data_IF_352491839142
#
_entry.id   IF_352491839142
#
_cell.length_a   1.000
_cell.length_b   1.000
_cell.length_c   1.000
_cell.angle_alpha   90.00
_cell.angle_beta   90.00
_cell.angle_gamma   90.00
#
_symmetry.space_group_name_H-M   'P 1'
#
loop_
_entity.id
_entity.type
_entity.pdbx_description
1 polymer ?
#
# COMPACT_ATOMS: atom_id res chain seq x y z
N UNK A 1 -4.70 -20.51 22.31
CA UNK A 1 -5.30 -21.60 23.09
C UNK A 1 -4.65 -20.63 24.61
N UNK A 2 -5.62 -20.25 25.91
CA UNK A 2 -5.38 -20.06 26.82
C UNK A 2 -4.86 -21.30 27.65
N UNK A 3 -4.03 -21.15 28.30
CA UNK A 3 -3.04 -22.32 29.96
C UNK A 3 -3.64 -21.84 30.82
N UNK A 4 -4.39 -22.27 31.55
CA UNK A 4 -4.75 -22.04 33.44
C UNK A 4 -3.73 -22.97 33.92
N UNK A 5 -3.07 -22.47 35.14
CA UNK A 5 -2.01 -22.94 36.28
C UNK A 5 -2.62 -22.45 37.58
N UNK A 6 -2.96 -23.15 38.54
CA UNK A 6 -3.46 -22.52 39.85
C UNK A 6 -2.01 -22.04 40.73
N UNK A 7 -1.73 -21.20 41.20
CA UNK A 7 -1.24 -20.72 42.05
C UNK A 7 -1.44 -20.39 43.50
N UNK A 8 -1.73 -21.04 44.90
CA UNK A 8 -2.44 -21.62 45.73
C UNK A 8 -3.61 -21.11 45.74
N UNK A 9 -4.46 -19.93 46.13
CA UNK A 9 -5.58 -18.98 46.01
C UNK A 9 -5.66 -18.54 44.92
N UNK A 10 -4.96 -18.21 44.37
CA UNK A 10 -5.16 -18.08 42.65
C UNK A 10 -5.21 -18.76 40.95
N UNK A 11 -5.26 -18.14 40.05
CA UNK A 11 -5.22 -18.56 39.02
C UNK A 11 -4.26 -18.06 38.07
N UNK A 12 -3.36 -18.61 37.17
CA UNK A 12 -2.70 -17.46 36.37
C UNK A 12 -3.14 -18.12 34.85
N UNK A 13 -3.77 -17.21 33.88
CA UNK A 13 -4.06 -17.37 32.78
C UNK A 13 -3.14 -17.13 31.79
N UNK A 14 -2.88 -17.79 31.24
CA UNK A 14 -1.83 -17.53 29.97
C UNK A 14 -2.33 -17.50 28.90
N UNK A 15 -2.03 -16.43 28.01
CA UNK A 15 -1.95 -16.68 26.67
C UNK A 15 -1.00 -16.76 25.79
N UNK A 16 -0.32 -17.63 24.28
CA UNK A 16 0.61 -17.36 23.66
C UNK A 16 0.18 -16.42 22.22
N UNK A 17 0.87 -15.21 22.16
CA UNK A 17 0.57 -14.62 21.09
C UNK A 17 1.45 -14.50 19.61
N UNK A 18 2.20 -16.29 19.87
CA UNK A 18 2.02 -16.73 18.99
C UNK A 18 4.06 -16.12 18.45
N UNK A 19 3.88 -16.26 16.96
CA UNK A 19 5.31 -15.79 16.73
C UNK A 19 5.33 -14.20 15.56
N UNK A 20 6.35 -13.53 16.03
CA UNK A 20 6.34 -12.58 14.70
C UNK A 20 6.76 -12.94 13.33
N UNK A 21 6.84 -11.68 12.40
CA UNK A 21 7.31 -12.26 10.95
C UNK A 21 8.44 -12.37 10.58
N UNK A 22 9.23 -12.31 11.60
CA UNK A 22 10.78 -12.98 11.40
C UNK A 22 10.93 -13.98 12.49
N UNK A 23 9.51 -14.86 12.80
CA UNK A 23 9.75 -15.73 13.28
C UNK A 23 10.35 -15.93 15.14
N UNK A 24 10.38 -14.84 15.65
CA UNK A 24 10.64 -14.85 16.77
C UNK A 24 9.51 -15.03 18.01
N UNK A 25 9.71 -15.99 19.23
CA UNK A 25 8.03 -16.06 19.96
C UNK A 25 8.05 -14.52 20.64
N UNK A 26 6.82 -14.37 20.22
CA UNK A 26 6.31 -13.17 21.25
C UNK A 26 6.20 -13.49 22.60
N UNK A 27 6.21 -12.42 23.16
CA UNK A 27 6.05 -12.28 24.51
C UNK A 27 4.25 -13.12 25.20
N UNK A 28 4.08 -14.11 25.86
CA UNK A 28 3.12 -14.34 26.27
C UNK A 28 2.27 -13.77 27.10
N UNK A 29 1.09 -13.44 27.33
CA UNK A 29 0.30 -12.13 28.19
C UNK A 29 -0.43 -13.23 29.00
N UNK A 30 -0.17 -12.28 30.15
CA UNK A 30 -0.34 -13.27 31.52
C UNK A 30 -1.40 -12.17 32.41
N UNK A 31 -2.34 -12.91 32.96
CA UNK A 31 -3.46 -12.40 33.54
C UNK A 31 -3.49 -13.28 35.10
N UNK A 32 -3.72 -12.91 36.07
CA UNK A 32 -3.99 -13.66 37.15
C UNK A 32 -5.26 -13.30 38.09
N UNK A 33 -6.45 -14.44 38.36
CA UNK A 33 -7.96 -14.22 38.96
C UNK A 33 -8.02 -15.08 39.66
N UNK A 34 -9.16 -14.70 40.59
CA UNK A 34 -8.65 -14.70 41.88
C UNK A 34 -10.92 -15.34 41.97
N UNK A 35 -11.09 -16.80 42.06
CA UNK A 35 -12.51 -16.83 42.04
C UNK A 35 -13.15 -16.10 43.08
N UNK A 36 -14.37 -16.37 42.74
CA UNK A 36 -15.32 -15.58 43.97
C UNK A 36 -15.35 -16.69 45.53
N UNK A 37 -15.55 -16.22 46.66
CA UNK A 37 -15.70 -17.23 47.36
C UNK A 37 -16.88 -18.00 47.64
N UNK A 38 -16.94 -18.79 47.52
CA UNK A 38 -18.09 -19.68 48.48
C UNK A 38 -18.48 -20.83 47.11
N UNK A 39 -18.09 -20.77 45.44
CA UNK A 39 -18.15 -21.60 44.55
C UNK A 39 -17.81 -22.98 44.95
N UNK A 40 -18.52 -23.95 44.48
CA UNK A 40 -17.86 -25.62 44.32
C UNK A 40 -16.85 -25.91 43.16
N UNK A 41 -15.92 -26.89 43.58
CA UNK A 41 -15.46 -26.68 42.62
C UNK A 41 -15.45 -26.91 40.56
N UNK A 42 -16.35 -27.30 40.28
CA UNK A 42 -17.22 -27.42 39.15
C UNK A 42 -17.46 -26.06 38.91
N UNK A 43 -18.02 -24.72 39.60
CA UNK A 43 -18.72 -23.96 39.23
C UNK A 43 -16.88 -22.73 38.93
N UNK A 44 -16.06 -22.88 39.87
CA UNK A 44 -14.90 -22.29 39.50
C UNK A 44 -13.77 -22.81 38.29
N UNK A 45 -14.11 -23.96 37.60
CA UNK A 45 -13.84 -24.73 36.52
C UNK A 45 -14.44 -23.88 35.40
N UNK A 46 -15.79 -23.50 35.41
CA UNK A 46 -16.43 -23.17 34.66
C UNK A 46 -16.21 -21.88 34.34
N UNK A 47 -16.30 -21.19 35.63
CA UNK A 47 -15.68 -19.14 35.92
C UNK A 47 -14.51 -19.20 35.12
N UNK A 48 -13.58 -20.31 35.44
CA UNK A 48 -11.97 -19.71 34.84
C UNK A 48 -12.07 -19.95 33.64
N UNK A 49 -12.99 -21.03 32.59
CA UNK A 49 -13.15 -21.28 31.32
C UNK A 49 -13.90 -19.99 30.65
N UNK A 50 -14.78 -19.29 31.49
CA UNK A 50 -14.99 -18.05 30.80
C UNK A 50 -14.13 -17.31 30.85
N UNK A 51 -13.54 -16.89 31.92
CA UNK A 51 -12.25 -15.66 32.07
C UNK A 51 -11.26 -15.88 31.12
N UNK A 52 -10.88 -17.37 30.71
CA UNK A 52 -9.77 -17.71 29.91
C UNK A 52 -10.62 -17.21 28.67
N UNK A 53 -11.74 -17.53 28.05
CA UNK A 53 -11.78 -16.97 26.76
C UNK A 53 -12.12 -15.59 26.39
N UNK A 54 -12.89 -15.42 27.88
CA UNK A 54 -12.69 -13.64 27.58
C UNK A 54 -11.21 -12.61 27.75
N UNK A 55 -10.38 -13.54 28.63
CA UNK A 55 -9.12 -13.12 28.24
C UNK A 55 -8.49 -13.29 26.91
N UNK A 56 -8.76 -14.44 26.32
CA UNK A 56 -7.94 -14.86 24.82
C UNK A 56 -8.50 -13.31 24.36
N UNK A 57 -10.17 -13.26 23.95
CA UNK A 57 -10.26 -12.29 23.39
C UNK A 57 -10.09 -10.96 23.34
N UNK A 58 -9.74 -10.24 24.55
CA UNK A 58 -8.99 -9.28 24.80
C UNK A 58 -7.66 -8.94 24.44
N UNK A 59 -7.05 -10.28 24.29
CA UNK A 59 -5.31 -10.34 24.31
C UNK A 59 -5.59 -10.35 22.14
N UNK A 60 -6.62 -11.30 21.51
CA UNK A 60 -6.80 -10.64 20.24
C UNK A 60 -6.95 -9.50 20.22
N UNK A 61 -7.67 -9.12 21.02
CA UNK A 61 -8.31 -7.63 20.01
C UNK A 61 -7.58 -6.17 20.82
N UNK A 62 -6.25 -6.62 21.30
CA UNK A 62 -4.67 -5.52 21.37
C UNK A 62 -3.68 -5.76 20.42
N UNK A 63 -3.93 -4.59 19.62
CA UNK A 63 -2.79 -4.88 18.30
C UNK A 63 -1.86 -5.20 19.41
N UNK A 64 -0.72 -6.25 18.48
CA UNK A 64 0.62 -6.83 18.67
C UNK A 64 1.37 -5.29 19.52
N UNK A 65 2.03 -5.38 20.70
CA UNK A 65 2.55 -3.98 21.45
C UNK A 65 3.81 -3.99 19.89
N UNK A 66 4.41 -4.90 19.21
CA UNK A 66 5.44 -4.69 18.25
C UNK A 66 4.44 -3.48 17.43
N UNK A 67 3.57 -3.46 17.19
CA UNK A 67 2.97 -3.22 16.08
C UNK A 67 2.42 -1.29 16.33
N UNK A 68 2.31 -1.29 18.37
CA UNK A 68 2.28 0.21 18.54
C UNK A 68 3.46 0.96 18.97
N UNK A 69 4.28 0.55 18.46
CA UNK A 69 5.85 1.12 17.89
C UNK A 69 6.42 1.93 17.25
N UNK A 70 5.85 1.50 15.81
CA UNK A 70 6.03 1.01 14.53
C UNK A 70 5.79 2.52 13.83
N UNK A 71 6.96 3.34 13.46
CA UNK A 71 6.69 4.69 12.50
C UNK A 71 6.11 4.08 11.53
N UNK A 72 5.56 5.33 10.54
CA UNK A 72 5.22 5.25 9.09
C UNK A 72 6.07 4.97 8.15
N UNK A 73 7.32 5.80 8.73
CA UNK A 73 8.58 5.66 8.11
C UNK A 73 9.33 4.01 7.76
N UNK A 74 9.46 3.50 9.09
CA UNK A 74 9.75 2.25 9.40
C UNK A 74 9.05 1.19 8.90
N UNK A 75 7.39 1.38 8.59
CA UNK A 75 6.98 0.26 8.05
C UNK A 75 6.66 0.53 6.60
N UNK A 76 6.78 2.22 5.84
CA UNK A 76 7.21 2.13 4.65
C UNK A 76 8.23 1.35 4.00
N UNK A 77 9.29 1.66 4.66
CA UNK A 77 10.49 1.01 4.24
C UNK A 77 10.42 -0.58 4.14
N UNK A 78 9.84 -1.47 5.40
CA UNK A 78 9.38 -2.43 5.36
C UNK A 78 8.63 -2.96 4.30
N UNK A 79 7.63 -2.10 4.45
CA UNK A 79 6.66 -2.67 2.80
C UNK A 79 7.24 -2.24 1.46
N UNK A 80 7.88 -1.30 1.53
CA UNK A 80 8.95 -1.08 -0.29
C UNK A 80 9.81 -2.21 -0.32
N UNK A 81 10.53 -3.31 0.82
CA UNK A 81 11.50 -4.11 0.65
C UNK A 81 10.50 -5.13 0.52
N UNK A 82 9.99 -5.40 0.84
CA UNK A 82 9.14 -6.89 1.45
C UNK A 82 8.10 -6.99 0.61
N UNK A 83 6.67 -5.91 0.88
CA UNK A 83 5.59 -6.40 0.14
C UNK A 83 5.44 -6.19 -1.42
N UNK A 84 5.66 -4.87 -1.69
CA UNK A 84 5.73 -4.04 -3.25
C UNK A 84 6.33 -4.83 -4.00
N UNK A 85 7.76 -5.18 -3.78
CA UNK A 85 8.37 -6.49 -5.32
C UNK A 85 7.15 -7.55 -5.60
N UNK A 86 6.66 -8.14 -4.30
CA UNK A 86 5.90 -9.16 -4.76
C UNK A 86 4.14 -8.92 -5.05
N UNK A 87 3.99 -7.82 -5.22
CA UNK A 87 2.30 -7.42 -5.29
C UNK A 87 2.39 -6.43 -6.43
N UNK A 88 3.33 -6.20 -7.08
CA UNK A 88 3.28 -4.49 -8.02
C UNK A 88 4.44 -5.05 -8.80
N UNK A 89 3.73 -4.62 -10.46
CA UNK A 89 5.07 -4.39 -11.48
C UNK A 89 6.17 -3.63 -11.23
N UNK A 90 7.25 -3.87 -11.52
CA UNK A 90 8.66 -3.07 -10.99
C UNK A 90 8.56 -1.51 -11.33
N UNK A 91 7.57 -1.26 -12.51
CA UNK A 91 6.97 0.40 -12.89
C UNK A 91 6.55 1.30 -12.09
N UNK A 92 5.42 0.20 -11.24
CA UNK A 92 4.69 0.92 -10.19
C UNK A 92 5.43 0.70 -9.02
N UNK A 93 6.37 -0.21 -8.82
CA UNK A 93 7.52 -0.11 -7.29
C UNK A 93 7.99 1.20 -7.61
N UNK A 94 8.80 1.70 -8.84
CA UNK A 94 9.34 3.02 -9.00
C UNK A 94 8.73 4.21 -8.51
N UNK A 95 7.52 4.22 -8.42
CA UNK A 95 6.30 4.87 -8.62
C UNK A 95 6.36 5.25 -7.49
N UNK A 96 5.64 4.72 -6.67
CA UNK A 96 5.29 4.72 -5.40
C UNK A 96 6.50 4.66 -4.68
N UNK A 97 8.07 4.46 -5.20
CA UNK A 97 8.73 5.19 -3.91
C UNK A 97 9.22 6.56 -4.16
N UNK A 98 8.93 7.02 -5.27
CA UNK A 98 8.57 8.11 -5.39
C UNK A 98 7.54 8.98 -4.32
N UNK A 99 6.25 8.45 -4.61
CA UNK A 99 5.19 9.04 -3.46
C UNK A 99 5.64 8.53 -2.53
N UNK A 100 6.47 7.92 -1.90
CA UNK A 100 6.73 7.62 -0.63
C UNK A 100 8.01 8.83 -0.11
N UNK A 101 8.86 8.96 -0.83
CA UNK A 101 9.62 10.31 -0.58
C UNK A 101 9.08 11.17 -0.31
N UNK A 102 8.11 11.95 -0.82
CA UNK A 102 6.87 12.75 -1.07
C UNK A 102 6.65 12.82 0.54
N UNK A 103 5.91 11.54 1.07
CA UNK A 103 4.97 12.32 2.35
C UNK A 103 6.09 11.86 3.16
N UNK A 104 6.83 10.67 3.27
CA UNK A 104 7.78 10.80 4.38
C UNK A 104 7.97 11.94 5.40
N UNK A 105 8.64 12.92 5.16
CA UNK A 105 9.06 14.33 5.58
C UNK A 105 8.37 14.77 6.35
N UNK A 106 6.94 14.50 5.96
CA UNK A 106 5.68 15.30 6.58
C UNK A 106 5.33 14.46 7.81
N UNK A 107 4.90 13.20 7.26
CA UNK A 107 4.32 12.31 8.43
C UNK A 107 4.67 10.81 8.80
N UNK A 108 6.21 10.49 8.07
CA UNK A 108 7.11 9.40 8.59
C UNK A 108 7.60 9.11 9.53
N UNK A 109 7.26 10.20 10.49
CA UNK A 109 7.45 10.23 12.24
C UNK A 109 6.78 9.98 13.39
N UNK A 110 5.42 9.51 12.81
CA UNK A 110 4.44 9.58 13.75
C UNK A 110 4.08 7.64 13.68
N UNK A 111 4.04 7.16 14.71
CA UNK A 111 3.59 5.99 14.83
C UNK A 111 2.56 5.60 14.22
N UNK A 112 2.15 4.47 13.45
CA UNK A 112 1.18 3.68 12.92
C UNK A 112 -0.19 4.31 13.91
N UNK A 113 -0.07 3.72 14.81
CA UNK A 113 -1.13 3.67 15.72
C UNK A 113 -1.59 5.26 16.19
N UNK A 114 -0.72 5.92 15.87
CA UNK A 114 -0.89 7.61 16.31
C UNK A 114 -1.56 8.62 14.91
N UNK A 115 -1.74 7.87 13.85
CA UNK A 115 -2.20 8.27 12.62
C UNK A 115 -3.49 8.89 12.52
N UNK A 116 -4.35 9.45 12.33
CA UNK A 116 -5.30 10.52 12.72
C UNK A 116 -6.14 11.52 10.75
N UNK A 117 -6.61 10.95 10.88
CA UNK A 117 -7.74 11.38 9.39
C UNK A 117 -7.00 13.16 9.07
N UNK A 118 -6.36 13.88 10.18
CA UNK A 118 -5.88 15.07 9.84
C UNK A 118 -4.55 15.53 9.68
N UNK A 119 -3.72 14.48 9.89
CA UNK A 119 -2.40 14.43 9.53
C UNK A 119 -2.24 14.55 8.05
N UNK A 120 -3.36 13.77 7.40
CA UNK A 120 -3.29 13.16 5.88
C UNK A 120 -3.75 14.75 5.44
N UNK A 121 -4.84 15.24 5.68
CA UNK A 121 -5.37 16.74 5.36
C UNK A 121 -4.24 17.77 5.29
N UNK A 122 -3.62 17.66 6.14
CA UNK A 122 -2.72 18.91 6.12
C UNK A 122 -1.02 18.52 5.45
N UNK A 123 -1.33 17.01 5.07
CA UNK A 123 0.17 16.53 4.04
C UNK A 123 -0.40 17.14 2.75
N UNK A 124 -1.77 16.71 2.64
CA UNK A 124 -2.42 17.01 1.30
C UNK A 124 -1.99 19.00 0.79
N UNK A 125 -2.61 19.89 1.75
CA UNK A 125 -2.37 21.09 1.78
C UNK A 125 -0.89 20.90 1.54
N UNK A 126 0.21 20.54 2.46
CA UNK A 126 1.46 20.89 1.84
C UNK A 126 2.18 20.41 0.67
N UNK A 127 1.96 19.84 0.47
CA UNK A 127 2.06 18.80 -1.01
C UNK A 127 1.87 19.73 -2.41
N UNK A 128 0.42 20.52 -1.90
CA UNK A 128 -0.17 21.44 -3.06
C UNK A 128 0.80 22.97 -3.19
N UNK A 129 1.60 22.92 -1.82
CA UNK A 129 2.29 24.54 -2.16
C UNK A 129 3.94 23.70 -2.56
N UNK A 130 4.23 22.35 -2.20
CA UNK A 130 5.11 22.37 -2.64
C UNK A 130 5.78 22.29 -4.48
N UNK A 131 6.88 22.41 -4.77
CA UNK A 131 7.02 22.79 -5.99
C UNK A 131 8.14 21.46 -6.77
N UNK A 132 7.41 21.10 -7.87
CA UNK A 132 7.66 20.14 -8.64
C UNK A 132 9.39 20.47 -9.03
N UNK A 133 10.30 20.04 -8.58
CA UNK A 133 11.60 19.53 -8.86
C UNK A 133 12.08 19.90 -10.19
N UNK A 134 11.31 19.43 -11.35
CA UNK A 134 11.50 19.29 -12.76
C UNK A 134 11.51 21.06 -13.35
N UNK A 135 10.10 21.25 -13.31
CA UNK A 135 9.57 22.55 -13.81
C UNK A 135 9.17 23.51 -12.70
N UNK A 136 9.45 23.73 -11.60
CA UNK A 136 9.25 24.59 -10.62
C UNK A 136 8.03 25.03 -10.42
N UNK A 137 7.01 24.66 -10.57
CA UNK A 137 5.49 24.70 -10.57
C UNK A 137 5.00 23.98 -9.68
N UNK A 138 4.60 24.12 -9.05
CA UNK A 138 3.06 23.65 -7.64
C UNK A 138 2.79 21.80 -8.42
N UNK A 139 2.85 21.18 -7.61
CA UNK A 139 2.57 19.77 -7.53
C UNK A 139 1.55 19.46 -8.58
N UNK A 140 0.81 19.05 -9.12
CA UNK A 140 -0.56 18.44 -9.69
C UNK A 140 -1.70 18.02 -8.96
N UNK A 141 -2.85 17.82 -9.14
CA UNK A 141 -3.90 17.33 -8.39
C UNK A 141 -3.57 15.89 -8.24
N UNK A 142 -3.27 15.36 -9.53
CA UNK A 142 -3.06 14.18 -10.14
C UNK A 142 -1.77 13.25 -9.39
N UNK A 143 -0.48 14.23 -9.12
CA UNK A 143 0.57 14.02 -7.97
C UNK A 143 -0.26 13.72 -6.59
N UNK A 144 -0.82 14.72 -6.10
CA UNK A 144 -0.97 14.04 -4.67
C UNK A 144 -2.52 13.49 -4.89
N UNK A 145 -3.11 13.13 -5.60
CA UNK A 145 -3.90 11.82 -5.76
C UNK A 145 -3.50 10.52 -6.11
N UNK A 146 -2.17 10.73 -6.30
CA UNK A 146 -1.22 9.51 -6.64
C UNK A 146 -0.78 9.56 -5.01
N UNK A 147 0.13 10.28 -4.53
CA UNK A 147 0.29 9.84 -2.83
C UNK A 147 -0.44 9.33 -1.86
N UNK A 148 -1.99 9.64 -2.22
CA UNK A 148 -3.30 9.27 -1.25
C UNK A 148 -2.93 8.24 -1.77
N UNK A 149 -3.58 7.70 -3.06
CA UNK A 149 -3.43 5.85 -3.23
C UNK A 149 -2.28 5.36 -2.95
N UNK A 150 -0.96 5.32 -2.80
CA UNK A 150 0.19 5.46 -2.78
C UNK A 150 -0.02 5.26 -0.64
N UNK A 151 -0.54 5.83 -0.19
CA UNK A 151 -0.52 5.84 1.48
C UNK A 151 -1.72 4.57 1.83
N UNK A 152 -2.93 4.90 1.19
CA UNK A 152 -3.98 4.05 1.27
C UNK A 152 -4.01 2.44 1.16
N UNK A 153 -2.67 2.20 0.09
CA UNK A 153 -2.32 1.08 -0.28
C UNK A 153 -1.24 0.46 0.66
N UNK A 154 -0.35 1.32 1.25
CA UNK A 154 0.67 0.93 2.68
C UNK A 154 0.11 0.25 3.58
N UNK A 155 -1.25 1.49 4.00
CA UNK A 155 -1.87 1.35 4.85
C UNK A 155 -2.92 0.38 5.24
N UNK A 156 -3.58 -0.08 4.37
CA UNK A 156 -4.43 -1.41 3.94
C UNK A 156 -3.39 -2.19 4.03
N UNK A 157 -2.74 -2.65 3.40
CA UNK A 157 -1.51 -3.64 3.87
C UNK A 157 -1.07 -4.11 5.66
N UNK A 158 -1.29 -2.66 5.95
CA UNK A 158 -1.29 -2.53 7.58
C UNK A 158 -2.07 -3.19 8.22
N UNK A 159 -3.34 -2.62 7.92
CA UNK A 159 -4.50 -3.27 8.36
C UNK A 159 -4.41 -5.30 8.01
N UNK A 160 -4.50 -5.46 7.07
CA UNK A 160 -4.25 -6.63 6.41
C UNK A 160 -3.37 -7.48 7.48
N UNK A 161 -2.43 -7.11 7.84
CA UNK A 161 -1.26 -7.57 8.74
C UNK A 161 -1.55 -7.53 10.20
N UNK A 162 -2.41 -6.62 10.92
CA UNK A 162 -3.15 -6.45 12.01
C UNK A 162 -2.62 -5.56 12.55
N UNK A 163 -1.66 -4.98 12.12
CA UNK A 163 -0.85 -3.88 12.50
C UNK A 163 -1.73 -2.49 12.52
N UNK A 164 -2.96 -2.32 12.25
CA UNK A 164 -4.02 -1.14 12.23
C UNK A 164 -5.27 -2.18 12.22
N UNK A 165 -6.06 -1.12 12.91
CA UNK A 165 -7.80 -2.05 13.11
C UNK A 165 -8.41 -1.20 11.99
N UNK A 166 -8.43 -0.48 11.02
CA UNK A 166 -8.72 0.76 10.03
C UNK A 166 -7.78 1.33 9.70
N UNK A 167 -8.11 1.59 8.26
CA UNK A 167 -7.28 2.43 7.41
C UNK A 167 -7.35 4.48 7.87
N UNK A 168 -6.58 4.53 8.11
CA UNK A 168 -6.84 6.09 8.78
C UNK A 168 -6.76 7.33 8.07
N UNK A 169 -6.34 6.86 6.54
CA UNK A 169 -6.32 7.85 5.51
C UNK A 169 -7.44 7.20 4.67
N UNK A 170 -8.45 6.36 4.71
CA UNK A 170 -9.63 6.35 3.87
C UNK A 170 -10.50 7.59 4.08
N UNK A 171 -10.98 7.90 3.23
CA UNK A 171 -12.20 8.75 2.52
C UNK A 171 -11.16 10.73 3.56
N UNK A 172 -9.78 10.85 3.37
CA UNK A 172 -9.09 11.98 3.61
C UNK A 172 -9.48 12.85 2.52
N UNK A 173 -9.27 12.22 1.39
CA UNK A 173 -8.71 13.03 0.06
C UNK A 173 -10.40 12.93 -0.55
N UNK A 174 -10.49 14.01 -1.27
CA UNK A 174 -11.61 14.41 -2.12
C UNK A 174 -11.02 14.47 -3.55
N UNK A 175 -11.18 13.43 -4.23
CA UNK A 175 -10.86 13.52 -5.80
C UNK A 175 -11.66 14.58 -6.47
N UNK A 176 -10.98 15.79 -7.27
CA UNK A 176 -11.63 16.65 -7.77
C UNK A 176 -11.67 16.26 -9.21
N UNK A 177 -12.98 16.70 -9.39
CA UNK A 177 -13.49 16.27 -11.07
C UNK A 177 -12.12 17.40 -11.50
N UNK A 178 -10.90 16.41 -11.79
CA UNK A 178 -10.02 17.19 -12.67
C UNK A 178 -10.44 17.37 -14.28
N UNK A 179 -11.20 18.47 -14.62
CA UNK A 179 -11.75 18.64 -15.97
C UNK A 179 -10.37 18.17 -16.91
N UNK A 180 -11.27 17.01 -17.45
CA UNK A 180 -10.12 15.79 -18.46
C UNK A 180 -9.83 17.39 -19.25
N UNK A 181 -8.45 17.25 -19.63
CA UNK A 181 -8.20 18.11 -21.11
C UNK A 181 -8.67 17.47 -22.02
N UNK A 182 -9.56 18.16 -22.89
CA UNK A 182 -9.91 17.48 -24.09
C UNK A 182 -8.54 17.39 -25.19
N UNK A 183 -8.68 15.97 -25.34
CA UNK A 183 -7.71 15.59 -25.75
C UNK A 183 -7.50 15.83 -27.26
N UNK A 184 -6.93 16.65 -28.01
CA UNK A 184 -6.86 17.48 -29.21
C UNK A 184 -6.40 16.50 -30.41
N UNK A 185 -7.25 15.35 -30.98
CA UNK A 185 -7.18 14.50 -32.30
C UNK A 185 -6.64 15.44 -32.92
N UNK A 186 -5.23 14.80 -33.92
CA UNK A 186 -5.02 15.49 -35.00
C UNK A 186 -5.23 15.31 -36.13
N UNK A 187 -5.27 15.97 -37.41
CA UNK A 187 -6.15 16.39 -37.96
C UNK A 187 -5.15 15.97 -39.64
N UNK A 188 -5.61 15.30 -40.53
CA UNK A 188 -4.79 14.91 -41.34
C UNK A 188 -3.76 15.89 -42.12
N UNK A 189 -3.62 17.09 -41.73
CA UNK A 189 -2.48 18.02 -42.18
C UNK A 189 -1.58 17.86 -40.72
N UNK A 190 -2.09 17.56 -39.99
CA UNK A 190 -1.06 17.63 -39.06
C UNK A 190 -0.32 16.47 -38.62
N UNK A 191 -1.22 15.20 -39.63
CA UNK A 191 -0.28 14.13 -39.32
C UNK A 191 0.54 13.97 -40.50
N UNK A 192 -0.30 14.36 -41.52
CA UNK A 192 0.78 14.24 -42.81
C UNK A 192 2.36 15.08 -42.65
N UNK A 193 2.08 16.52 -41.84
CA UNK A 193 3.48 17.21 -41.13
C UNK A 193 4.32 16.55 -40.46
N UNK A 194 3.64 15.73 -39.60
CA UNK A 194 4.17 14.76 -38.85
C UNK A 194 5.09 13.57 -39.26
N UNK A 195 4.35 13.10 -40.62
CA UNK A 195 5.23 11.82 -41.46
C UNK A 195 6.51 12.46 -42.31
N UNK A 196 6.17 13.68 -42.77
CA UNK A 196 7.33 14.28 -43.32
C UNK A 196 8.64 14.77 -42.36
N UNK A 197 8.14 14.87 -40.78
CA UNK A 197 9.17 15.14 -39.97
C UNK A 197 9.88 13.95 -39.75
N UNK A 198 9.30 13.08 -39.43
CA UNK A 198 9.98 11.34 -39.43
C UNK A 198 11.30 11.33 -40.35
N UNK A 199 10.62 11.30 -41.34
CA UNK A 199 11.67 11.12 -42.56
C UNK A 199 13.07 11.54 -42.51
N UNK A 200 13.38 12.72 -41.53
CA UNK A 200 14.64 13.41 -41.12
C UNK A 200 15.22 12.45 -39.55
N UNK A 201 14.32 11.72 -39.35
CA UNK A 201 14.74 11.24 -37.94
C UNK A 201 15.10 9.70 -38.23
N UNK A 202 16.23 9.31 -37.02
CA UNK A 202 16.61 7.98 -37.35
C UNK A 202 15.75 6.90 -37.61
N UNK A 203 16.08 5.86 -38.13
CA UNK A 203 15.47 4.43 -38.77
C UNK A 203 14.65 4.08 -37.77
N UNK A 204 15.37 3.77 -36.67
CA UNK A 204 14.68 3.18 -35.07
C UNK A 204 12.76 4.51 -34.93
N UNK A 205 13.27 5.56 -35.23
CA UNK A 205 12.31 6.31 -34.40
C UNK A 205 11.48 6.62 -35.73
N UNK A 206 11.99 6.30 -37.03
CA UNK A 206 10.70 6.81 -38.06
C UNK A 206 10.09 5.29 -38.15
N UNK A 207 10.28 3.89 -38.02
CA UNK A 207 9.91 2.64 -37.88
C UNK A 207 8.80 2.58 -36.71
N UNK A 208 8.98 3.32 -35.41
CA UNK A 208 8.25 3.09 -34.11
C UNK A 208 7.22 4.05 -34.37
N UNK A 209 7.27 5.04 -34.66
CA UNK A 209 5.96 6.06 -35.25
C UNK A 209 5.45 5.21 -36.38
N UNK A 210 5.90 4.75 -37.65
CA UNK A 210 5.24 4.97 -38.74
C UNK A 210 4.44 3.52 -38.34
N UNK A 211 4.60 2.41 -37.23
CA UNK A 211 3.52 1.26 -36.53
C UNK A 211 3.12 1.73 -36.13
N UNK A 212 3.27 2.80 -35.23
CA UNK A 212 2.35 3.06 -33.84
C UNK A 212 0.82 3.87 -34.31
N UNK A 213 1.03 4.70 -35.41
CA UNK A 213 -0.21 5.84 -36.23
C UNK A 213 -0.36 5.15 -36.25
N UNK A 214 -0.84 4.30 -37.76
CA UNK A 214 -1.79 3.41 -38.16
C UNK A 214 -2.50 2.35 -37.34
N UNK A 215 -1.57 1.51 -36.06
CA UNK A 215 -1.93 0.94 -35.62
C UNK A 215 -3.14 0.87 -34.24
N UNK A 216 -2.30 2.58 -33.70
CA UNK A 216 -2.68 2.20 -32.17
C UNK A 216 -2.35 1.60 -31.38
N UNK A 217 -0.80 0.69 -31.72
CA UNK A 217 -1.01 0.07 -30.45
C UNK A 217 0.02 1.16 -29.49
N UNK A 218 0.21 0.76 -28.18
CA UNK A 218 0.87 0.99 -27.28
C UNK A 218 2.49 1.13 -27.25
N UNK A 219 2.93 2.39 -26.95
CA UNK A 219 4.35 2.34 -27.34
C UNK A 219 5.03 1.34 -26.17
N UNK A 220 4.38 1.02 -24.87
CA UNK A 220 5.14 -0.35 -24.69
C UNK A 220 4.98 -1.53 -25.43
N UNK A 221 3.73 -2.05 -25.92
CA UNK A 221 3.39 -3.10 -27.01
C UNK A 221 4.55 -3.08 -27.94
N UNK A 222 4.62 -1.43 -28.91
CA UNK A 222 5.66 -1.71 -29.46
C UNK A 222 7.22 -1.73 -29.40
N UNK A 223 7.51 -1.17 -28.52
CA UNK A 223 8.73 -2.02 -27.77
C UNK A 223 9.01 -3.21 -27.91
N UNK A 224 7.93 -4.34 -27.29
CA UNK A 224 7.59 -5.29 -26.96
C UNK A 224 7.71 -6.94 -27.72
N UNK A 225 7.48 -5.90 -29.15
CA UNK A 225 7.09 -6.88 -30.31
C UNK A 225 8.91 -7.64 -30.50
N UNK A 226 8.58 -8.68 -31.13
CA UNK A 226 9.48 -9.34 -31.48
C UNK A 226 9.65 -10.08 -33.33
N UNK A 227 10.73 -10.55 -33.99
CA UNK A 227 10.74 -10.78 -35.12
C UNK A 227 9.52 -12.34 -35.44
N UNK A 228 9.16 -12.84 -34.26
CA UNK A 228 8.68 -14.30 -34.21
C UNK A 228 7.24 -13.58 -34.06
N UNK A 229 6.44 -12.70 -33.92
CA UNK A 229 5.16 -11.87 -33.84
C UNK A 229 5.24 -11.14 -35.08
N UNK A 230 6.08 -11.39 -36.20
CA UNK A 230 5.67 -10.86 -37.54
C UNK A 230 5.36 -12.03 -38.43
N UNK A 231 4.00 -11.88 -39.17
CA UNK A 231 3.76 -13.12 -39.82
C UNK A 231 3.56 -11.93 -41.10
N UNK A 232 4.78 -11.80 -41.86
CA UNK A 232 4.51 -12.08 -43.52
C UNK A 232 3.48 -12.07 -44.70
N UNK A 233 3.38 -13.65 -44.19
CA UNK A 233 2.74 -13.82 -45.47
C UNK A 233 1.14 -13.74 -44.88
N UNK A 234 0.37 -13.52 -43.73
CA UNK A 234 -0.75 -13.38 -43.56
C UNK A 234 -0.56 -11.38 -43.09
N UNK A 235 0.07 -10.89 -43.40
CA UNK A 235 0.77 -9.77 -43.53
C UNK A 235 0.35 -8.62 -41.90
N UNK A 236 0.05 -9.64 -40.49
CA UNK A 236 0.22 -9.11 -39.35
C UNK A 236 0.78 -9.48 -38.35
N UNK A 237 1.02 -8.66 -37.44
CA UNK A 237 1.43 -8.47 -36.38
C UNK A 237 0.78 -8.86 -34.80
N UNK A 238 1.44 -10.09 -34.40
CA UNK A 238 0.47 -10.22 -33.17
C UNK A 238 1.51 -9.54 -31.95
N UNK A 239 0.29 -9.00 -30.89
CA UNK A 239 0.82 -7.99 -29.94
C UNK A 239 0.23 -8.91 -28.94
N UNK A 240 1.15 -9.23 -27.79
CA UNK A 240 0.85 -9.72 -26.86
C UNK A 240 0.86 -8.92 -25.27
#
# INVERSE_FOLDING_TARGET
MASIRKRGNSYLIVVSMGYDCAGNRLKSMQQTVHPPAGMTPKQTEKWLNEQAVLFELSCKQQPQQTASNMTLAEYSKYWFENIAPNKLASSTVAREKSDIDRFLPHIGHYKLTELRPEHFRKLYVALRKEKNMINGKPLSELTVEGVHACLCGILSDAVESGLLDHNPAWRTYKYSNIDKKQQVVADEEILQKLICALEKESIKYETDFKLIIPTGIRRGECCGIKWSDIDYAGRSIHIC
#
